data_IF_424615924679
#
_entry.id   IF_424615924679
#
_cell.length_a   1.000
_cell.length_b   1.000
_cell.length_c   1.000
_cell.angle_alpha   90.00
_cell.angle_beta   90.00
_cell.angle_gamma   90.00
#
_symmetry.space_group_name_H-M   'P 1'
#
loop_
_entity.id
_entity.type
_entity.pdbx_description
1 polymer ?
#
# COMPACT_ATOMS: atom_id res chain seq x y z
N UNK A 1 -1.54 -10.46 -10.07
CA UNK A 1 -2.04 -9.79 -8.80
C UNK A 1 -1.58 -11.12 -7.70
N UNK A 2 -2.45 -12.25 -7.94
CA UNK A 2 -2.14 -13.34 -6.53
C UNK A 2 -0.94 -13.79 -6.67
N UNK A 3 0.03 -13.79 -7.50
CA UNK A 3 0.87 -14.15 -7.60
C UNK A 3 1.67 -13.40 -7.08
N UNK A 4 2.23 -12.25 -7.28
CA UNK A 4 2.75 -11.00 -6.99
C UNK A 4 2.59 -10.55 -5.28
N UNK A 5 1.11 -10.74 -4.86
CA UNK A 5 1.10 -10.83 -3.38
C UNK A 5 1.57 -11.89 -2.77
N UNK A 6 1.99 -13.37 -3.38
CA UNK A 6 2.62 -14.58 -2.56
C UNK A 6 3.88 -14.07 -2.61
N UNK A 7 4.20 -13.81 -3.80
CA UNK A 7 5.64 -13.60 -3.79
C UNK A 7 6.17 -12.55 -2.76
N UNK A 8 5.39 -10.93 -2.67
CA UNK A 8 5.51 -10.38 -2.04
C UNK A 8 6.28 -10.31 -0.62
N UNK A 9 4.72 -11.46 0.04
CA UNK A 9 4.83 -12.48 1.69
C UNK A 9 6.69 -13.15 1.55
N UNK A 10 6.77 -14.13 0.54
CA UNK A 10 7.30 -15.06 0.84
C UNK A 10 9.01 -13.91 0.60
N UNK A 11 8.99 -13.22 -0.24
CA UNK A 11 10.45 -11.62 -0.42
C UNK A 11 10.61 -11.05 1.13
N UNK A 12 9.15 -10.64 2.18
CA UNK A 12 9.35 -10.15 3.05
C UNK A 12 10.07 -11.20 4.21
N UNK A 13 9.53 -12.10 4.14
CA UNK A 13 9.78 -13.24 4.92
C UNK A 13 11.44 -13.72 5.52
N UNK A 14 11.79 -14.00 3.84
CA UNK A 14 13.27 -13.76 3.61
C UNK A 14 14.12 -12.86 3.49
N UNK A 15 13.42 -11.42 4.50
CA UNK A 15 14.08 -10.47 3.97
C UNK A 15 14.98 -10.00 3.35
N UNK A 16 14.35 -10.17 1.61
CA UNK A 16 14.67 -9.46 0.39
C UNK A 16 13.58 -8.66 0.10
N UNK A 17 13.75 -7.15 1.43
CA UNK A 17 12.86 -6.09 1.26
C UNK A 17 13.17 -5.65 -0.47
N UNK A 18 14.03 -5.43 -0.80
CA UNK A 18 13.81 -4.53 -2.61
C UNK A 18 12.99 -5.24 -3.37
N UNK A 19 13.02 -6.89 -3.31
CA UNK A 19 12.39 -7.84 -4.05
C UNK A 19 11.22 -7.55 -4.10
N UNK A 20 10.41 -7.28 -2.59
CA UNK A 20 9.00 -7.34 -2.21
C UNK A 20 8.59 -6.29 -2.22
N UNK A 21 9.58 -4.94 -1.98
CA UNK A 21 8.90 -3.54 -3.33
C UNK A 21 8.41 -4.07 -4.53
N UNK A 22 9.00 -4.29 -5.28
CA UNK A 22 9.42 -4.52 -6.55
C UNK A 22 7.90 -5.47 -7.24
N UNK A 23 8.00 -6.53 -6.30
CA UNK A 23 6.45 -6.84 -6.09
C UNK A 23 4.96 -6.49 -6.09
N UNK A 24 5.06 -5.49 -5.19
CA UNK A 24 4.25 -4.85 -4.68
C UNK A 24 3.91 -3.74 -5.91
N UNK A 25 5.20 -3.28 -6.39
CA UNK A 25 5.12 -1.98 -7.63
C UNK A 25 4.40 -2.56 -8.87
N UNK A 26 4.35 -4.14 -9.06
CA UNK A 26 3.82 -4.95 -9.64
C UNK A 26 2.37 -4.80 -9.98
N UNK A 27 1.76 -4.67 -8.42
CA UNK A 27 0.28 -4.77 -8.67
C UNK A 27 -0.55 -3.22 -8.90
N UNK A 28 1.17 -2.24 -8.37
CA UNK A 28 0.11 -1.09 -8.99
C UNK A 28 0.32 -0.63 -10.29
N UNK A 29 1.07 -1.24 -10.82
CA UNK A 29 1.01 -1.31 -12.49
C UNK A 29 -0.25 -1.78 -12.80
N UNK A 30 -0.13 -2.93 -12.75
CA UNK A 30 -1.56 -3.65 -13.12
C UNK A 30 -2.71 -3.00 -12.33
N UNK A 31 -2.94 -2.19 -11.71
CA UNK A 31 -3.75 -0.59 -11.35
C UNK A 31 -4.10 -0.12 -12.57
N UNK A 32 -2.98 0.83 -12.60
CA UNK A 32 -2.63 1.68 -13.11
C UNK A 32 -3.48 1.39 -15.00
N UNK A 33 -2.47 -0.06 -15.33
CA UNK A 33 -2.95 -0.21 -16.13
C UNK A 33 -4.14 -0.58 -16.54
N UNK A 34 -5.08 -1.59 -16.04
CA UNK A 34 -6.61 -1.71 -15.96
C UNK A 34 -7.30 -0.02 -15.85
N UNK A 35 -6.94 0.66 -15.12
CA UNK A 35 -7.32 2.82 -14.92
C UNK A 35 -6.90 2.96 -16.67
N UNK A 36 -6.48 3.22 -17.11
CA UNK A 36 -5.68 3.69 -18.50
C UNK A 36 -6.33 2.49 -19.67
N UNK A 37 -6.66 1.33 -19.19
CA UNK A 37 -7.59 0.54 -20.17
C UNK A 37 -8.85 1.02 -20.33
N UNK A 38 -9.61 1.46 -19.04
CA UNK A 38 -10.99 1.25 -18.70
C UNK A 38 -11.13 3.09 -19.95
N UNK A 39 -10.35 4.15 -19.24
CA UNK A 39 -10.36 5.40 -19.57
C UNK A 39 -10.85 5.59 -21.31
N UNK A 40 -9.68 4.54 -22.08
CA UNK A 40 -9.69 4.60 -23.29
C UNK A 40 -10.93 3.92 -23.90
N UNK A 41 -11.91 3.49 -23.53
CA UNK A 41 -12.75 2.61 -24.22
C UNK A 41 -13.78 3.73 -24.70
N UNK A 42 -14.27 2.89 -25.85
CA UNK A 42 -15.32 3.33 -26.41
C UNK A 42 -16.65 3.59 -25.18
N UNK A 43 -17.81 4.93 -25.60
CA UNK A 43 -18.61 4.97 -25.00
C UNK A 43 -19.58 3.99 -25.00
N UNK A 44 -19.62 2.96 -25.97
CA UNK A 44 -20.89 1.88 -26.45
C UNK A 44 -20.18 0.57 -25.42
N UNK A 45 -19.35 1.07 -24.51
CA UNK A 45 -19.45 -0.29 -23.24
C UNK A 45 -20.40 -0.42 -22.52
N UNK A 46 -20.79 -1.47 -22.01
CA UNK A 46 -22.13 -1.73 -21.16
C UNK A 46 -21.76 -0.97 -19.49
N UNK A 47 -22.07 -0.04 -19.05
CA UNK A 47 -22.28 0.25 -17.82
C UNK A 47 -21.95 -0.46 -16.73
N UNK A 48 -22.83 -1.79 -16.16
CA UNK A 48 -22.15 -3.34 -15.84
C UNK A 48 -20.60 -3.24 -15.56
N UNK A 49 -20.14 -3.53 -17.38
CA UNK A 49 -18.85 -4.09 -17.25
C UNK A 49 -18.02 -2.84 -16.74
N UNK A 50 -18.21 -1.45 -16.97
CA UNK A 50 -17.26 -0.92 -16.96
C UNK A 50 -17.13 -0.56 -15.51
N UNK A 51 -18.27 -1.04 -14.41
CA UNK A 51 -18.19 -1.09 -12.65
C UNK A 51 -17.54 -2.09 -12.44
N UNK A 52 -17.28 -3.39 -13.12
CA UNK A 52 -16.93 -4.51 -12.37
C UNK A 52 -15.06 -4.16 -12.52
N UNK A 53 -14.98 -3.43 -14.26
CA UNK A 53 -13.11 -3.49 -14.10
C UNK A 53 -12.55 -2.36 -13.33
N UNK A 54 -13.84 -1.26 -12.96
CA UNK A 54 -13.08 -0.55 -11.66
C UNK A 54 -13.16 -1.21 -10.34
N UNK A 55 -14.14 -1.90 -10.23
CA UNK A 55 -13.87 -2.69 -8.76
C UNK A 55 -12.74 -3.31 -8.94
N UNK A 56 -12.04 -4.21 -9.88
CA UNK A 56 -10.74 -5.15 -10.09
C UNK A 56 -9.95 -3.73 -9.81
N UNK A 57 -9.85 -2.60 -10.47
CA UNK A 57 -8.93 -1.68 -10.53
C UNK A 57 -8.70 -1.23 -8.36
N UNK A 58 -9.51 -0.96 -8.02
CA UNK A 58 -9.94 -0.60 -6.40
C UNK A 58 -9.51 -2.08 -5.77
N UNK A 59 -9.67 -3.33 -6.22
CA UNK A 59 -8.88 -4.53 -5.58
C UNK A 59 -7.63 -4.59 -4.95
N UNK A 60 -6.98 -4.08 -6.44
CA UNK A 60 -5.34 -3.72 -6.68
C UNK A 60 -4.66 -2.93 -5.90
N UNK A 61 -5.59 -1.65 -5.77
CA UNK A 61 -4.89 -0.15 -5.47
C UNK A 61 -4.86 -0.77 -4.26
N UNK A 62 -6.17 -1.42 -3.21
CA UNK A 62 -6.43 -1.88 -1.85
C UNK A 62 -5.40 -2.96 -1.25
N UNK A 63 -4.88 -4.11 -2.44
CA UNK A 63 -4.17 -4.91 -1.96
C UNK A 63 -2.81 -4.73 -2.07
N UNK A 64 -1.77 -3.73 -2.91
CA UNK A 64 -0.76 -3.09 -2.94
C UNK A 64 -0.96 -1.91 -1.57
N UNK A 65 -1.76 -1.40 -0.89
CA UNK A 65 -1.90 -0.55 0.13
C UNK A 65 -1.66 -1.19 1.41
N UNK A 66 -2.52 -2.28 1.33
CA UNK A 66 -2.53 -3.84 2.42
C UNK A 66 -0.73 -4.21 2.58
N UNK A 67 -0.24 -4.02 1.71
CA UNK A 67 1.46 -5.26 0.95
C UNK A 67 2.28 -3.53 1.92
N UNK A 68 2.23 -2.50 1.19
CA UNK A 68 2.87 -1.14 2.25
C UNK A 68 2.48 -1.04 3.43
N UNK A 69 1.53 -1.04 4.05
CA UNK A 69 1.13 -0.92 5.76
C UNK A 69 1.79 -2.51 6.28
N UNK A 70 2.09 -3.62 5.33
CA UNK A 70 2.54 -4.63 6.18
C UNK A 70 4.27 -4.73 6.07
N UNK A 71 4.85 -3.84 5.13
CA UNK A 71 6.01 -3.35 4.94
C UNK A 71 6.67 -2.39 5.93
N UNK A 72 5.44 -1.33 6.23
CA UNK A 72 5.64 -0.54 7.16
C UNK A 72 6.33 -0.96 8.35
N UNK A 73 5.22 -2.07 8.65
CA UNK A 73 5.10 -2.67 9.91
C UNK A 73 6.59 -3.59 10.22
N UNK A 74 7.14 -3.90 9.29
CA UNK A 74 8.04 -5.34 9.09
C UNK A 74 9.59 -4.55 9.90
N UNK A 75 9.51 -3.11 8.94
CA UNK A 75 10.26 -2.13 8.99
C UNK A 75 10.20 -1.74 10.95
N UNK A 76 9.19 -1.57 11.01
CA UNK A 76 9.03 -1.20 12.55
C UNK A 76 9.78 -2.48 13.74
N UNK A 77 9.47 -4.10 13.18
CA UNK A 77 9.65 -5.32 14.21
C UNK A 77 11.33 -5.08 13.55
N UNK A 78 11.91 -4.41 12.46
CA UNK A 78 13.57 -4.65 12.62
C UNK A 78 14.28 -3.22 12.93
N UNK A 79 13.30 -2.51 13.92
CA UNK A 79 13.82 -0.88 14.64
C UNK A 79 14.22 -0.11 13.23
N UNK A 80 14.15 -0.39 11.77
CA UNK A 80 14.64 0.61 10.90
C UNK A 80 13.08 1.86 10.93
N UNK A 81 13.35 2.77 11.62
CA UNK A 81 11.80 3.61 11.95
C UNK A 81 11.93 4.66 10.70
N UNK A 82 13.13 5.39 10.01
CA UNK A 82 12.76 6.07 9.12
C UNK A 82 12.56 5.42 8.17
N UNK A 83 12.75 4.16 7.61
CA UNK A 83 12.05 3.05 6.31
C UNK A 83 10.14 2.90 6.68
N UNK A 84 10.15 2.55 7.74
CA UNK A 84 8.70 2.46 8.29
C UNK A 84 7.85 3.95 8.37
N UNK A 85 8.72 5.19 8.56
CA UNK A 85 8.01 6.00 8.35
C UNK A 85 7.90 6.78 7.13
N UNK A 86 8.60 6.72 6.28
CA UNK A 86 8.62 6.82 4.50
C UNK A 86 7.76 6.10 4.10
N UNK A 87 7.84 4.67 4.55
CA UNK A 87 6.79 3.50 3.85
C UNK A 87 5.20 4.45 4.09
N UNK A 88 4.87 4.79 5.62
CA UNK A 88 3.27 4.97 6.03
C UNK A 88 3.47 6.03 4.92
N UNK A 89 4.31 7.12 4.92
CA UNK A 89 3.91 8.64 4.30
C UNK A 89 3.50 7.79 3.03
N UNK A 90 4.00 6.96 2.10
CA UNK A 90 3.84 7.02 1.10
C UNK A 90 2.28 6.28 1.13
N UNK A 91 1.99 5.84 1.63
CA UNK A 91 0.72 5.09 1.74
C UNK A 91 -0.22 6.45 1.81
N UNK A 92 -0.32 7.30 2.48
CA UNK A 92 -0.76 8.41 2.85
C UNK A 92 -0.89 9.15 1.52
N UNK A 93 0.61 9.23 0.56
CA UNK A 93 0.63 10.52 -0.10
C UNK A 93 -0.13 9.69 -2.02
N UNK A 94 0.02 8.19 -1.85
CA UNK A 94 -0.27 7.42 -2.90
C UNK A 94 -1.82 6.98 -2.72
N UNK A 95 -2.48 6.95 -2.03
CA UNK A 95 -3.53 6.16 -1.62
C UNK A 95 -5.17 7.33 -1.25
N UNK A 96 -5.77 8.09 -1.61
CA UNK A 96 -6.45 8.84 -1.37
C UNK A 96 -7.94 8.61 -1.84
N UNK A 97 -9.00 9.60 -0.99
CA UNK A 97 -10.32 9.75 -0.88
C UNK A 97 -11.10 8.45 -0.50
N UNK A 98 -12.23 8.40 -0.18
CA UNK A 98 -12.98 7.66 0.57
C UNK A 98 -12.83 6.71 0.44
N UNK A 99 -12.45 6.09 -0.72
CA UNK A 99 -12.27 4.14 -1.46
C UNK A 99 -11.04 3.77 -0.71
N UNK A 100 -9.93 4.76 -0.22
CA UNK A 100 -8.61 3.97 0.45
C UNK A 100 -8.52 4.23 1.79
N UNK A 101 -9.62 5.21 2.88
CA UNK A 101 -9.23 5.72 3.69
C UNK A 101 -8.92 4.80 4.84
N UNK A 102 -9.38 3.71 5.38
CA UNK A 102 -9.17 2.45 6.06
C UNK A 102 -7.45 2.32 6.12
N UNK A 103 -6.90 2.60 4.94
CA UNK A 103 -5.33 2.42 4.64
C UNK A 103 -4.45 3.37 5.49
N UNK A 104 -5.21 4.33 4.64
CA UNK A 104 -4.81 5.76 5.15
C UNK A 104 -4.55 6.29 6.73
N UNK A 105 -5.50 5.79 7.48
CA UNK A 105 -5.66 5.85 8.77
C UNK A 105 -5.04 4.92 9.37
N UNK A 106 -4.68 4.10 9.27
CA UNK A 106 -3.94 2.74 10.06
C UNK A 106 -2.71 3.04 9.52
N UNK A 107 -2.29 3.92 8.09
CA UNK A 107 -0.97 4.70 8.24
C UNK A 107 -0.70 5.81 9.20
N UNK A 108 -1.61 6.73 9.42
CA UNK A 108 -1.63 7.61 10.31
C UNK A 108 -1.42 7.27 11.65
N UNK A 109 -2.12 6.41 11.71
CA UNK A 109 -2.00 5.89 13.50
C UNK A 109 -0.65 5.14 13.42
N UNK A 110 -0.01 4.48 12.89
CA UNK A 110 1.74 3.67 12.40
C UNK A 110 2.88 4.68 12.27
N UNK A 111 2.30 5.89 12.32
CA UNK A 111 3.35 7.29 11.84
C UNK A 111 3.22 7.97 13.74
N UNK A 112 2.15 8.16 14.29
CA UNK A 112 1.47 8.51 15.68
C UNK A 112 2.25 7.36 16.61
N UNK A 113 2.85 5.87 16.05
CA UNK A 113 3.09 5.22 17.10
C UNK A 113 4.54 5.17 16.73
N UNK A 114 5.40 5.46 15.59
CA UNK A 114 6.49 5.58 15.49
C UNK A 114 7.38 6.92 16.39
N UNK A 115 6.47 8.24 16.43
CA UNK A 115 6.37 9.59 16.77
C UNK A 115 6.59 9.35 18.54
N UNK A 116 5.62 8.12 18.95
CA UNK A 116 5.75 7.98 20.47
C UNK A 116 6.78 7.18 20.73
N UNK A 117 7.66 6.57 19.81
CA UNK A 117 8.52 5.44 20.06
C UNK A 117 10.05 5.98 20.06
N UNK A 118 9.76 6.87 19.46
CA UNK A 118 10.85 7.76 19.05
C UNK A 118 10.77 8.77 20.03
N UNK A 119 10.00 9.68 20.48
CA UNK A 119 10.14 10.77 21.49
C UNK A 119 11.02 9.91 22.70
N UNK A 120 12.20 11.20 23.13
CA UNK A 120 12.76 10.49 24.13
C UNK A 120 11.99 10.57 25.47
N UNK A 121 11.56 9.82 26.53
CA UNK A 121 10.81 9.56 27.69
C UNK A 121 11.01 11.29 27.93
N UNK A 122 10.05 11.49 28.53
CA UNK A 122 10.01 12.82 29.39
C UNK A 122 9.89 12.00 30.45
N UNK A 123 11.21 12.47 30.85
CA UNK A 123 11.28 11.72 32.44
C UNK A 123 10.83 12.95 33.31
N UNK A 124 9.75 12.58 34.04
CA UNK A 124 8.97 13.65 35.26
C UNK A 124 10.14 14.41 35.98
N UNK A 125 10.79 15.55 36.22
CA UNK A 125 11.72 15.60 37.08
C UNK A 125 11.05 16.21 38.41
#
# INVERSE_FOLDING_TARGET
>A
MKTHVRAFYDHLEADRVTAAVLENEQIEAMARDMEAGIRRRPHQTATNQVDRDWMQVKSANETAAENWLALAKYFVLKKQYEQARGTYQRVLTTYNGAAYQTYTDRARIGLQDLDMILSPSKSPS
#
